data_IF_284544657241
#
_entry.id   IF_284544657241
#
_cell.length_a   1.000
_cell.length_b   1.000
_cell.length_c   1.000
_cell.angle_alpha   90.00
_cell.angle_beta   90.00
_cell.angle_gamma   90.00
#
_symmetry.space_group_name_H-M   'P 1'
#
loop_
_entity.id
_entity.type
_entity.pdbx_description
1 polymer ?
#
# COMPACT_ATOMS: atom_id res chain seq x y z
N UNK A 1 -1.13 7.65 -10.84
CA UNK A 1 -0.94 7.02 -12.51
C UNK A 1 -1.63 6.03 -12.86
N UNK A 2 -2.16 5.84 -14.22
CA UNK A 2 -2.42 4.37 -14.69
C UNK A 2 -1.17 3.95 -15.84
N UNK A 3 -1.12 2.39 -15.56
CA UNK A 3 0.16 1.65 -16.97
C UNK A 3 -1.33 0.93 -17.79
N UNK A 4 -1.33 1.47 -18.57
CA UNK A 4 -2.35 0.23 -19.66
C UNK A 4 -3.97 0.53 -19.12
N UNK A 5 -4.55 1.66 -18.30
CA UNK A 5 -5.36 2.28 -17.99
C UNK A 5 -5.86 1.26 -16.52
N UNK A 6 -4.93 0.80 -15.75
CA UNK A 6 -4.35 0.11 -14.88
C UNK A 6 -4.10 1.14 -13.62
N UNK A 7 -5.20 1.82 -12.59
CA UNK A 7 -4.08 1.98 -11.53
C UNK A 7 -3.08 1.70 -10.89
N UNK A 8 -2.25 2.79 -10.79
CA UNK A 8 -0.85 2.37 -9.92
C UNK A 8 0.02 3.25 -9.15
N UNK A 9 0.23 2.49 -8.13
CA UNK A 9 1.44 3.49 -7.32
C UNK A 9 2.68 2.83 -7.74
N UNK A 10 3.09 3.72 -8.39
CA UNK A 10 4.80 4.02 -8.92
C UNK A 10 5.65 4.26 -7.50
N UNK A 11 6.60 3.65 -7.60
CA UNK A 11 7.83 3.44 -5.98
C UNK A 11 8.73 4.01 -7.28
N UNK A 12 9.38 5.01 -7.12
CA UNK A 12 10.68 5.96 -7.97
C UNK A 12 11.22 6.63 -6.96
N UNK A 13 12.34 6.94 -7.37
CA UNK A 13 13.21 8.51 -6.71
C UNK A 13 13.23 9.69 -7.98
N UNK A 14 12.52 9.51 -8.66
CA UNK A 14 12.29 11.12 -9.43
C UNK A 14 11.62 11.75 -8.79
N UNK A 15 11.15 12.14 -7.87
CA UNK A 15 10.41 12.92 -7.22
C UNK A 15 11.14 13.54 -6.38
N UNK A 16 10.69 14.95 -5.84
CA UNK A 16 11.33 15.64 -5.02
C UNK A 16 11.16 14.40 -3.38
N UNK A 17 12.01 14.54 -2.68
CA UNK A 17 12.27 13.75 -1.21
C UNK A 17 11.75 12.37 -1.43
N UNK A 18 11.53 11.71 -3.31
CA UNK A 18 11.51 10.51 -2.72
C UNK A 18 13.24 9.90 -2.90
N UNK A 19 13.34 8.68 -2.65
CA UNK A 19 14.96 7.51 -2.46
C UNK A 19 14.51 6.31 -2.49
N UNK A 20 14.88 5.50 -3.60
CA UNK A 20 14.96 4.40 -3.43
C UNK A 20 15.94 3.71 -2.62
N UNK A 21 16.01 2.45 -2.03
CA UNK A 21 17.74 1.85 -1.65
C UNK A 21 18.86 1.65 -2.90
N UNK A 22 18.17 0.94 -3.77
CA UNK A 22 18.85 0.36 -4.98
C UNK A 22 17.94 0.44 -6.10
N UNK A 23 18.06 0.23 -7.29
CA UNK A 23 17.61 0.47 -8.62
C UNK A 23 16.25 -0.80 -8.98
N UNK A 24 16.66 -1.75 -7.99
CA UNK A 24 15.50 -2.58 -8.17
C UNK A 24 14.77 -2.69 -7.19
N UNK A 25 14.26 -1.70 -6.01
CA UNK A 25 13.30 -1.11 -5.63
C UNK A 25 12.81 -0.06 -6.37
N UNK A 26 12.94 0.29 -7.76
CA UNK A 26 11.77 1.06 -8.43
C UNK A 26 11.07 -0.33 -8.82
N UNK A 27 9.26 0.15 -8.76
CA UNK A 27 8.45 -0.61 -9.18
C UNK A 27 6.90 -0.08 -9.68
N UNK A 28 6.59 -0.27 -10.06
CA UNK A 28 4.70 -0.10 -10.59
C UNK A 28 4.24 -1.05 -10.19
N UNK A 29 2.98 -0.91 -8.87
CA UNK A 29 2.28 -1.67 -8.06
C UNK A 29 0.73 -1.37 -8.35
N UNK A 30 0.00 -2.36 -9.47
CA UNK A 30 -1.36 -1.95 -9.59
C UNK A 30 -1.87 -1.61 -8.05
N UNK A 31 -3.26 -0.95 -7.75
CA UNK A 31 -3.94 -0.70 -7.37
C UNK A 31 -5.06 -2.19 -7.36
N UNK A 32 -5.33 -2.76 -5.85
CA UNK A 32 -5.93 -4.06 -5.80
C UNK A 32 -7.58 -2.61 -5.97
N UNK A 33 -8.30 -3.88 -6.58
CA UNK A 33 -9.60 -3.54 -6.68
C UNK A 33 -10.62 -3.27 -5.05
N UNK A 34 -10.36 -4.06 -4.14
CA UNK A 34 -11.37 -3.86 -3.23
C UNK A 34 -10.69 -2.02 -2.84
N UNK A 35 -9.35 -2.18 -2.88
CA UNK A 35 -9.45 -0.71 -2.47
C UNK A 35 -9.52 0.14 -3.57
N UNK A 36 -9.90 0.52 -4.50
CA UNK A 36 -10.84 1.04 -5.44
C UNK A 36 -12.24 1.13 -5.09
N UNK A 37 -12.53 -0.06 -4.54
CA UNK A 37 -14.35 -0.34 -4.34
C UNK A 37 -14.06 0.80 -3.07
N UNK A 38 -13.45 0.91 -1.83
CA UNK A 38 -13.29 1.66 -0.92
C UNK A 38 -12.78 3.11 -1.43
N UNK A 39 -12.83 3.79 -2.13
CA UNK A 39 -12.74 5.12 -2.65
C UNK A 39 -11.41 5.68 -2.69
N UNK A 40 -10.66 4.60 -2.95
CA UNK A 40 -8.73 5.45 -2.83
C UNK A 40 -8.84 5.90 -3.75
N UNK A 41 -9.22 6.15 -5.08
CA UNK A 41 -8.73 7.42 -5.72
C UNK A 41 -9.58 8.05 -5.86
N UNK A 42 -10.85 8.39 -5.70
CA UNK A 42 -11.56 9.76 -4.76
C UNK A 42 -10.71 10.31 -3.57
N UNK A 43 -10.57 9.47 -2.90
CA UNK A 43 -9.49 10.00 -1.49
C UNK A 43 -7.98 10.50 -2.09
N UNK A 44 -7.95 10.15 -3.36
CA UNK A 44 -6.57 11.13 -3.64
C UNK A 44 -6.95 12.07 -4.28
N UNK A 45 -7.73 12.07 -4.96
CA UNK A 45 -8.23 13.12 -5.59
C UNK A 45 -8.61 14.33 -4.79
N UNK A 46 -9.46 13.85 -3.53
CA UNK A 46 -9.84 14.93 -2.39
C UNK A 46 -8.93 15.67 -2.12
N UNK A 47 -7.49 14.99 -1.34
CA UNK A 47 -6.38 15.39 -1.35
C UNK A 47 -5.55 16.39 -2.02
N UNK A 48 -5.72 16.21 -3.57
CA UNK A 48 -5.08 17.05 -4.49
C UNK A 48 -6.08 18.09 -4.41
N UNK A 49 -7.05 17.93 -4.61
CA UNK A 49 -8.13 19.57 -4.50
C UNK A 49 -7.71 20.31 -3.41
N UNK A 50 -7.36 19.40 -1.94
CA UNK A 50 -7.07 20.43 -0.56
C UNK A 50 -5.69 20.77 -0.99
N UNK A 51 -5.34 20.75 -2.31
CA UNK A 51 -3.45 21.31 -2.24
C UNK A 51 -2.75 20.33 -1.47
N UNK A 52 -2.93 19.18 -1.31
CA UNK A 52 -1.99 18.66 -0.54
C UNK A 52 -0.82 17.71 -1.57
N UNK A 53 0.11 17.91 -1.05
CA UNK A 53 1.21 16.95 -1.82
C UNK A 53 1.70 16.01 -1.63
N UNK A 54 1.21 15.54 -0.44
CA UNK A 54 1.41 14.05 0.05
C UNK A 54 0.13 13.68 0.29
N UNK A 55 -0.20 12.02 -0.13
CA UNK A 55 -1.24 11.31 0.65
C UNK A 55 -1.19 11.56 2.24
N UNK A 56 -0.28 11.46 2.94
CA UNK A 56 0.08 11.67 4.16
C UNK A 56 0.70 12.76 4.49
N UNK A 57 0.02 13.80 4.63
CA UNK A 57 1.14 15.13 5.20
C UNK A 57 1.78 15.39 6.43
N UNK A 58 1.24 14.29 7.36
CA UNK A 58 1.38 14.32 8.70
C UNK A 58 2.71 13.26 8.72
N UNK A 59 3.25 12.54 7.48
CA UNK A 59 4.85 11.94 7.68
C UNK A 59 5.52 12.92 6.82
N UNK A 60 5.95 13.78 7.82
CA UNK A 60 7.09 15.06 7.33
C UNK A 60 7.93 14.39 6.03
N UNK A 61 8.33 15.06 5.42
CA UNK A 61 9.45 14.50 4.77
C UNK A 61 10.65 14.93 5.09
N UNK A 62 11.49 16.06 5.77
CA UNK A 62 12.46 16.18 6.80
C UNK A 62 12.53 15.54 7.82
N UNK A 63 11.51 14.62 8.19
CA UNK A 63 11.47 14.01 9.65
C UNK A 63 13.12 13.68 9.80
N UNK A 64 13.30 13.58 10.96
CA UNK A 64 14.99 12.93 11.80
C UNK A 64 15.15 11.89 11.52
N UNK A 65 14.40 10.69 11.75
CA UNK A 65 13.91 9.34 11.86
C UNK A 65 13.80 8.94 10.33
N UNK A 66 13.16 9.44 9.40
CA UNK A 66 12.52 9.00 7.88
C UNK A 66 11.23 9.20 8.12
N UNK A 67 10.61 9.38 6.87
CA UNK A 67 9.22 9.50 6.83
C UNK A 67 7.88 8.24 7.48
N UNK A 68 9.32 6.97 7.34
CA UNK A 68 8.94 5.66 7.84
C UNK A 68 8.31 5.30 9.47
N UNK A 69 9.34 6.10 10.05
CA UNK A 69 9.17 5.97 11.66
C UNK A 69 7.50 6.80 12.07
N UNK A 70 6.66 7.48 11.45
CA UNK A 70 5.82 8.54 11.82
C UNK A 70 4.85 7.58 12.11
N UNK A 71 4.80 6.59 10.11
CA UNK A 71 3.55 5.78 9.90
C UNK A 71 3.86 4.11 11.12
N UNK A 72 4.79 3.79 11.37
CA UNK A 72 5.25 3.18 12.17
C UNK A 72 4.50 3.31 13.57
N UNK A 73 4.50 4.07 13.81
CA UNK A 73 4.42 4.90 16.05
C UNK A 73 2.82 4.85 15.63
N UNK A 74 2.24 5.96 14.51
CA UNK A 74 0.82 5.71 14.16
C UNK A 74 0.16 4.77 14.21
N UNK A 75 0.55 4.15 13.67
CA UNK A 75 0.07 2.28 13.40
C UNK A 75 0.23 1.34 14.61
N UNK A 76 1.60 1.70 15.36
CA UNK A 76 1.73 1.01 16.52
C UNK A 76 0.32 1.63 17.98
N UNK A 77 0.16 2.71 18.12
CA UNK A 77 -0.95 3.44 18.91
C UNK A 77 -2.26 3.02 18.27
N UNK A 78 -2.39 3.13 17.35
CA UNK A 78 -3.74 2.45 16.71
C UNK A 78 -3.57 0.83 16.98
N UNK A 79 -3.05 0.48 17.08
CA UNK A 79 -2.90 -1.36 16.88
C UNK A 79 -3.05 -1.72 18.66
N UNK A 80 -2.30 -0.61 19.29
CA UNK A 80 -2.91 -0.91 20.97
C UNK A 80 -4.11 -0.09 21.49
N UNK A 81 -4.97 0.47 20.61
CA UNK A 81 -6.31 1.11 20.59
C UNK A 81 -7.44 -0.35 20.45
N UNK A 82 -6.92 -0.92 19.06
CA UNK A 82 -8.07 -1.80 18.24
C UNK A 82 -7.77 -3.43 19.09
N UNK A 83 -6.69 -3.52 19.33
CA UNK A 83 -5.66 -4.87 19.64
C UNK A 83 -5.71 -5.23 20.95
N UNK A 84 -6.09 -4.57 21.99
CA UNK A 84 -6.10 -4.68 23.46
C UNK A 84 -6.63 -6.14 23.57
N UNK A 85 -7.51 -6.61 23.31
CA UNK A 85 -8.05 -8.13 23.44
C UNK A 85 -7.43 -9.15 22.69
N UNK A 86 -7.17 -8.96 21.49
CA UNK A 86 -6.66 -10.07 20.60
C UNK A 86 -5.00 -10.56 21.15
N UNK A 87 -5.02 -11.93 20.60
CA UNK A 87 -4.31 -13.07 21.38
C UNK A 87 -2.58 -12.05 21.67
N UNK A 88 -1.82 -12.92 22.29
CA UNK A 88 -0.04 -11.97 21.88
C UNK A 88 0.34 -12.60 20.79
N UNK A 89 0.56 -11.50 19.93
CA UNK A 89 1.44 -11.82 19.10
C UNK A 89 2.41 -10.69 18.94
N UNK A 90 3.85 -10.95 17.95
CA UNK A 90 4.29 -10.23 17.26
C UNK A 90 3.59 -9.32 16.14
N UNK A 91 3.19 -7.66 16.76
CA UNK A 91 1.87 -7.02 15.43
C UNK A 91 2.68 -6.04 15.43
N UNK A 92 3.18 -5.23 13.77
CA UNK A 92 3.69 -3.91 14.16
C UNK A 92 3.49 -3.82 12.03
N UNK A 93 3.78 -2.27 12.29
CA UNK A 93 3.17 -1.89 10.34
C UNK A 93 3.72 -2.86 8.93
N UNK A 94 5.11 -3.31 9.61
CA UNK A 94 6.04 -4.54 9.02
C UNK A 94 5.02 -5.91 9.11
N UNK A 95 4.60 -6.35 9.30
CA UNK A 95 3.49 -7.20 9.51
C UNK A 95 2.64 -7.23 8.44
N UNK A 96 1.54 -6.04 8.15
CA UNK A 96 1.14 -6.22 7.02
C UNK A 96 2.00 -6.77 5.67
N UNK A 97 2.97 -6.25 5.56
CA UNK A 97 4.11 -6.98 3.86
C UNK A 97 4.28 -8.41 4.30
N UNK A 98 4.44 -9.18 5.70
CA UNK A 98 4.85 -10.15 5.87
C UNK A 98 3.51 -10.86 5.44
N UNK A 99 2.19 -10.25 5.58
CA UNK A 99 1.40 -10.59 5.74
C UNK A 99 0.79 -11.27 4.06
N UNK A 100 0.99 -9.85 3.53
CA UNK A 100 0.48 -9.52 2.00
C UNK A 100 1.59 -10.75 1.31
N UNK A 101 2.84 -10.75 1.98
CA UNK A 101 3.58 -12.04 0.89
C UNK A 101 3.50 -13.19 1.41
N UNK A 102 3.30 -13.79 2.34
CA UNK A 102 2.37 -15.19 2.71
C UNK A 102 0.96 -15.17 2.05
N UNK A 103 0.40 -14.40 1.89
CA UNK A 103 -1.04 -14.19 1.47
C UNK A 103 -0.57 -14.92 -0.61
N UNK A 104 0.11 -14.33 -0.90
CA UNK A 104 0.22 -14.34 -2.17
C UNK A 104 0.90 -15.20 -2.48
N UNK A 105 1.70 -16.13 -1.44
CA UNK A 105 2.55 -17.47 -1.43
C UNK A 105 1.37 -18.49 -1.31
N UNK A 106 0.48 -18.36 -0.42
CA UNK A 106 -0.47 -19.28 -0.04
C UNK A 106 -1.55 -19.44 -1.38
N UNK A 107 -1.76 -18.23 -2.13
CA UNK A 107 -2.81 -18.45 -3.43
C UNK A 107 -1.98 -19.34 -4.48
N UNK A 108 -0.43 -19.15 -4.69
CA UNK A 108 0.26 -19.83 -5.41
C UNK A 108 0.46 -18.76 -6.79
N UNK A 109 0.68 -17.41 -6.54
CA UNK A 109 1.16 -16.32 -7.17
C UNK A 109 3.13 -16.52 -7.16
N UNK A 110 3.66 -16.97 -8.14
CA UNK A 110 4.74 -16.91 -8.67
C UNK A 110 5.75 -16.14 -7.74
N UNK A 111 6.95 -16.49 -7.14
CA UNK A 111 8.40 -16.23 -6.81
C UNK A 111 8.34 -14.51 -7.50
N UNK A 112 8.78 -14.45 -8.81
CA UNK A 112 8.86 -13.65 -9.48
C UNK A 112 8.32 -12.27 -9.52
N UNK A 113 6.48 -12.73 -9.47
CA UNK A 113 5.92 -11.62 -9.67
C UNK A 113 5.37 -11.03 -7.95
N UNK A 114 5.40 -11.71 -6.95
CA UNK A 114 5.60 -11.06 -5.87
C UNK A 114 7.13 -10.30 -5.34
N UNK A 115 8.04 -11.07 -5.92
CA UNK A 115 9.25 -9.79 -5.83
C UNK A 115 8.89 -8.64 -6.34
N UNK A 116 8.83 -8.58 -7.70
CA UNK A 116 8.16 -7.09 -8.23
C UNK A 116 7.31 -6.31 -7.69
N UNK A 117 6.39 -6.92 -7.05
CA UNK A 117 4.89 -6.60 -6.01
C UNK A 117 5.86 -5.82 -4.99
N UNK A 118 6.24 -6.35 -3.73
CA UNK A 118 6.80 -6.61 -2.95
C UNK A 118 7.95 -6.09 -2.30
N UNK A 119 8.66 -6.11 -3.35
CA UNK A 119 10.15 -5.82 -3.57
C UNK A 119 11.21 -6.46 -2.66
N UNK A 120 11.19 -7.93 -3.28
CA UNK A 120 11.65 -8.78 -2.23
C UNK A 120 12.82 -9.89 -3.10
N UNK A 121 13.94 -9.75 -2.71
CA UNK A 121 15.20 -10.27 -3.25
C UNK A 121 14.80 -11.45 -3.27
N UNK A 122 15.21 -12.48 -4.34
CA UNK A 122 15.06 -13.84 -4.89
C UNK A 122 16.54 -14.21 -4.33
N UNK A 123 16.52 -15.35 -3.34
CA UNK A 123 18.11 -15.75 -3.07
C UNK A 123 18.49 -16.31 -4.00
N UNK A 124 18.19 -16.81 -5.53
CA UNK A 124 19.06 -17.29 -6.42
C UNK A 124 19.70 -16.12 -7.66
N UNK A 125 20.49 -16.15 -7.61
CA UNK A 125 21.34 -14.88 -8.77
C UNK A 125 21.76 -15.17 -9.90
N UNK A 126 21.01 -15.83 -10.45
CA UNK A 126 20.34 -16.31 -11.99
C UNK A 126 18.75 -15.71 -12.15
N UNK A 127 17.80 -15.30 -10.66
CA UNK A 127 16.57 -14.78 -11.45
C UNK A 127 16.45 -13.55 -11.54
N UNK A 128 17.40 -12.67 -10.96
CA UNK A 128 17.86 -11.30 -11.04
C UNK A 128 18.39 -10.84 -12.39
N UNK A 129 19.07 -11.82 -12.72
CA UNK A 129 19.63 -11.24 -14.51
C UNK A 129 18.73 -11.78 -15.42
N UNK A 130 17.60 -12.26 -15.47
CA UNK A 130 17.00 -12.50 -16.86
C UNK A 130 15.26 -12.64 -16.42
N UNK A 131 14.79 -11.83 -15.43
CA UNK A 131 13.56 -11.71 -15.20
C UNK A 131 13.52 -10.41 -15.53
N UNK A 132 12.25 -10.53 -16.42
CA UNK A 132 11.25 -9.48 -17.58
C UNK A 132 10.54 -8.92 -16.31
N UNK A 133 10.56 -7.32 -16.49
CA UNK A 133 9.48 -6.85 -15.50
C UNK A 133 8.09 -7.44 -16.70
N UNK A 134 7.17 -7.54 -15.34
CA UNK A 134 5.50 -7.56 -15.58
C UNK A 134 4.83 -6.15 -15.85
N UNK A 135 4.18 -6.34 -16.76
CA UNK A 135 3.25 -5.30 -16.82
C UNK A 135 2.19 -5.36 -15.34
N UNK A 136 1.93 -4.20 -15.02
CA UNK A 136 0.22 -3.86 -14.29
C UNK A 136 -0.44 -4.92 -14.67
N UNK A 137 -0.91 -5.25 -15.90
CA UNK A 137 -1.91 -6.28 -16.00
C UNK A 137 -1.78 -7.68 -15.53
N UNK A 138 -0.82 -8.05 -15.88
CA UNK A 138 0.37 -9.57 -15.07
C UNK A 138 0.74 -9.06 -13.67
N UNK A 139 0.63 -7.89 -13.13
CA UNK A 139 0.96 -8.23 -12.12
C UNK A 139 -0.76 -7.86 -11.12
N UNK A 140 -1.68 -7.45 -12.25
CA UNK A 140 -3.08 -7.84 -11.06
C UNK A 140 -3.38 -9.16 -11.00
N UNK A 141 -3.83 -9.11 -12.72
CA UNK A 141 -4.72 -10.71 -12.87
C UNK A 141 -4.19 -11.61 -12.73
N UNK A 142 -2.39 -11.79 -12.96
CA UNK A 142 -1.93 -13.14 -13.34
C UNK A 142 -1.30 -13.21 -14.55
N UNK A 143 -0.69 -14.24 -14.68
CA UNK A 143 0.41 -15.66 -16.06
C UNK A 143 -0.92 -15.97 -16.11
N UNK A 144 -1.76 -16.14 -16.52
CA UNK A 144 -3.28 -16.84 -17.41
C UNK A 144 -2.81 -17.78 -16.57
N UNK A 145 -2.71 -18.65 -17.33
CA UNK A 145 -2.85 -20.69 -16.66
C UNK A 145 -1.91 -20.82 -15.07
N UNK A 146 -0.88 -20.07 -15.54
CA UNK A 146 0.44 -20.06 -14.89
C UNK A 146 0.43 -20.04 -13.03
N UNK A 147 0.02 -18.09 -12.96
CA UNK A 147 0.16 -17.91 -11.53
C UNK A 147 -0.81 -17.00 -11.58
N UNK A 148 -2.05 -16.65 -10.68
CA UNK A 148 -2.73 -15.86 -10.14
C UNK A 148 -1.70 -14.32 -9.90
N UNK A 149 -2.73 -13.20 -9.93
CA UNK A 149 -2.00 -12.36 -9.52
C UNK A 149 -2.52 -11.77 -8.19
N UNK A 150 -2.00 -10.05 -7.76
CA UNK A 150 -2.54 -9.49 -6.74
C UNK A 150 -4.26 -9.25 -6.59
N UNK A 151 -4.73 -9.97 -7.70
CA UNK A 151 -6.78 -9.44 -7.06
C UNK A 151 -7.09 -10.94 -7.28
N UNK A 152 -6.46 -11.91 -7.29
CA UNK A 152 -6.52 -13.47 -6.48
C UNK A 152 -6.87 -12.80 -4.67
N UNK A 153 -5.85 -12.56 -4.16
CA UNK A 153 -6.38 -11.70 -2.27
C UNK A 153 -7.93 -11.45 -1.66
N UNK A 154 -8.20 -12.52 -1.34
CA UNK A 154 -9.65 -11.47 -0.57
C UNK A 154 -9.11 -11.78 0.91
N UNK A 155 -9.72 -11.26 1.61
CA UNK A 155 -9.42 -10.47 2.96
C UNK A 155 -10.73 -10.93 3.78
N UNK A 156 -11.54 -11.55 3.13
CA UNK A 156 -13.26 -11.63 4.09
C UNK A 156 -13.27 -9.92 4.32
N UNK A 157 -12.93 -9.04 4.22
CA UNK A 157 -13.39 -7.78 4.53
C UNK A 157 -14.87 -7.49 4.07
N UNK A 158 -15.90 -6.34 4.95
CA UNK A 158 -17.55 -6.08 4.78
C UNK A 158 -16.56 -4.54 3.97
N UNK A 159 -16.44 -4.70 2.50
CA UNK A 159 -16.23 -3.30 2.00
C UNK A 159 -17.22 -2.09 2.70
N UNK A 160 -18.75 -2.37 2.46
CA UNK A 160 -19.73 -1.68 3.17
C UNK A 160 -19.72 -0.83 4.29
N UNK A 161 -19.13 -2.05 5.23
CA UNK A 161 -18.85 -1.62 6.49
C UNK A 161 -17.75 -0.57 6.53
N UNK A 162 -16.57 -0.93 5.92
CA UNK A 162 -15.45 0.06 6.32
C UNK A 162 -15.68 1.60 5.61
N UNK A 163 -16.68 1.64 4.50
CA UNK A 163 -16.35 3.10 3.59
C UNK A 163 -17.12 3.74 4.66
N UNK A 164 -18.34 3.09 5.07
CA UNK A 164 -19.09 3.74 6.44
C UNK A 164 -18.34 4.21 7.06
N UNK A 165 -17.12 3.59 8.14
CA UNK A 165 -16.29 3.98 8.76
C UNK A 165 -15.50 5.38 8.09
N UNK A 166 -14.95 5.19 7.07
CA UNK A 166 -13.67 5.99 6.83
C UNK A 166 -14.73 7.45 6.26
N UNK A 167 -15.86 7.75 5.56
CA UNK A 167 -17.01 8.44 5.66
C UNK A 167 -16.69 9.43 7.09
N UNK A 168 -17.26 8.52 8.38
CA UNK A 168 -17.81 9.26 9.60
C UNK A 168 -16.25 9.94 9.67
N UNK A 169 -15.39 9.92 9.51
CA UNK A 169 -13.97 10.25 10.30
C UNK A 169 -13.93 11.53 9.44
N UNK A 170 -13.92 11.64 8.35
CA UNK A 170 -14.02 12.50 7.28
C UNK A 170 -14.94 13.92 7.89
N UNK A 171 -15.70 13.02 8.05
CA UNK A 171 -16.97 14.50 8.98
C UNK A 171 -16.14 15.00 10.36
N UNK A 172 -15.73 14.20 11.27
CA UNK A 172 -15.14 15.28 12.23
C UNK A 172 -13.84 15.77 12.18
N UNK A 173 -13.11 15.33 11.36
CA UNK A 173 -11.50 16.16 10.96
C UNK A 173 -12.01 17.29 10.21
N UNK A 174 -12.92 17.43 9.93
CA UNK A 174 -13.67 18.78 9.20
C UNK A 174 -14.20 19.39 10.42
N UNK A 175 -15.14 18.82 11.05
CA UNK A 175 -15.77 19.82 12.64
C UNK A 175 -14.07 20.09 13.15
N UNK A 176 -13.28 19.74 13.46
CA UNK A 176 -11.80 20.25 14.55
C UNK A 176 -11.34 21.05 13.30
N UNK A 177 -10.93 21.06 11.93
CA UNK A 177 -10.52 22.35 11.55
C UNK A 177 -10.85 23.92 11.62
N UNK A 178 -12.60 23.77 11.50
CA UNK A 178 -13.69 24.79 11.76
C UNK A 178 -13.37 25.71 13.27
N UNK A 179 -13.07 24.31 14.21
CA UNK A 179 -12.69 25.43 15.51
C UNK A 179 -12.01 25.83 16.30
N UNK A 180 -10.45 26.15 15.16
CA UNK A 180 -9.29 26.82 15.06
C UNK A 180 -9.75 28.08 14.43
N UNK A 181 -10.42 28.45 13.83
CA UNK A 181 -10.73 29.46 13.24
C UNK A 181 -12.12 30.57 13.62
N UNK A 182 -12.10 30.74 14.97
CA UNK A 182 -13.32 31.54 16.11
C UNK A 182 -12.32 32.22 16.61
#
# INVERSE_FOLDING_TARGET
MEDGGIPCIQISDEGEHQKVKTDVSLRTVPVHPDLLALGFLDWVEQARGQGQERLFPAAKADAKNGQGNWISKAFSRHLAEVGKNWPTAKRGFHSLRKTLIQELQGAGVVSELRAQLVDHELDDEHHVTYSRAFTAKEKLDGLRAVSPGLSVLDYGLSLDSLSALMNQTTSVVSLKSNALRA
#
